data_IF_148317784310
#
_entry.id   IF_148317784310
#
_cell.length_a   1.000
_cell.length_b   1.000
_cell.length_c   1.000
_cell.angle_alpha   90.00
_cell.angle_beta   90.00
_cell.angle_gamma   90.00
#
_symmetry.space_group_name_H-M   'P 1'
#
loop_
_entity.id
_entity.type
_entity.pdbx_description
1 polymer ?
#
# COMPACT_ATOMS: atom_id res chain seq x y z
N UNK A 1 22.76 18.21 -32.92
CA UNK A 1 23.23 17.15 -32.59
C UNK A 1 22.53 16.02 -31.90
N UNK A 2 22.89 14.71 -32.49
CA UNK A 2 21.79 13.48 -32.74
C UNK A 2 21.55 12.65 -31.39
N UNK A 3 20.59 12.33 -31.19
CA UNK A 3 19.56 11.97 -29.99
C UNK A 3 20.30 11.00 -29.52
N UNK A 4 21.45 10.00 -29.66
CA UNK A 4 21.75 8.71 -29.76
C UNK A 4 23.05 8.52 -28.73
N UNK A 5 23.48 9.27 -28.10
CA UNK A 5 24.76 9.83 -27.21
C UNK A 5 24.39 9.62 -25.97
N UNK A 6 22.78 9.87 -25.66
CA UNK A 6 23.17 9.90 -24.19
C UNK A 6 22.43 8.94 -22.99
N UNK A 7 22.74 7.49 -23.76
CA UNK A 7 22.01 6.12 -22.80
C UNK A 7 23.84 5.32 -22.25
N UNK A 8 24.67 5.85 -22.60
CA UNK A 8 25.95 4.39 -22.55
C UNK A 8 26.53 4.28 -21.31
N UNK A 9 26.01 5.43 -20.45
CA UNK A 9 26.79 6.09 -19.28
C UNK A 9 26.24 5.11 -18.22
N UNK A 10 24.38 4.94 -18.63
CA UNK A 10 23.65 4.02 -18.05
C UNK A 10 24.24 3.12 -17.81
N UNK A 11 24.58 2.21 -18.63
CA UNK A 11 25.05 1.05 -18.79
C UNK A 11 26.15 0.16 -18.24
N UNK A 12 26.88 1.44 -18.09
CA UNK A 12 28.44 1.49 -17.14
C UNK A 12 28.05 1.65 -15.45
N UNK A 13 26.74 2.16 -14.87
CA UNK A 13 27.04 2.66 -13.84
C UNK A 13 25.52 2.07 -13.60
N UNK A 14 24.92 1.15 -14.17
CA UNK A 14 23.80 0.37 -13.41
C UNK A 14 24.13 -0.16 -12.49
N UNK A 15 23.90 0.42 -10.99
CA UNK A 15 24.07 -0.38 -9.86
C UNK A 15 23.09 -1.66 -9.97
N UNK A 16 23.56 -2.94 -10.38
CA UNK A 16 22.88 -4.29 -10.01
C UNK A 16 22.39 -3.87 -8.84
N UNK A 17 20.91 -3.26 -8.51
CA UNK A 17 20.10 -3.35 -7.11
C UNK A 17 20.57 -4.64 -6.64
N UNK A 18 21.09 -4.32 -5.24
CA UNK A 18 21.54 -5.64 -4.65
C UNK A 18 20.62 -6.83 -4.33
N UNK A 19 19.97 -7.50 -5.10
CA UNK A 19 18.32 -8.43 -4.80
C UNK A 19 18.59 -8.12 -2.92
N UNK A 20 17.88 -7.72 -1.78
CA UNK A 20 17.99 -7.84 -0.83
C UNK A 20 17.55 -9.41 -0.78
N UNK A 21 18.84 -10.28 0.41
CA UNK A 21 17.96 -11.80 0.50
C UNK A 21 16.77 -11.05 1.47
N UNK A 22 15.27 -12.24 0.68
CA UNK A 22 14.29 -12.07 1.35
C UNK A 22 14.15 -12.78 2.69
N UNK A 23 13.76 -12.69 3.83
CA UNK A 23 14.03 -12.86 5.13
C UNK A 23 12.60 -13.11 5.33
N UNK A 24 11.94 -14.03 4.99
CA UNK A 24 10.31 -14.46 4.95
C UNK A 24 9.89 -14.64 6.26
N UNK A 25 11.15 -14.96 7.36
CA UNK A 25 10.05 -14.70 8.89
C UNK A 25 10.12 -13.26 9.34
N UNK A 26 11.38 -12.48 8.94
CA UNK A 26 10.98 -10.97 9.64
C UNK A 26 10.09 -10.19 8.73
N UNK A 27 9.57 -10.86 7.33
CA UNK A 27 8.90 -10.37 6.63
C UNK A 27 7.13 -10.37 7.21
N UNK A 28 7.50 -11.98 7.81
CA UNK A 28 5.92 -12.38 7.70
C UNK A 28 5.60 -11.58 9.32
N UNK A 29 6.62 -11.49 10.38
CA UNK A 29 6.69 -10.69 11.37
C UNK A 29 6.10 -9.25 11.53
N UNK A 30 6.47 -8.67 10.63
CA UNK A 30 5.94 -7.36 10.05
C UNK A 30 4.41 -6.98 9.24
N UNK A 31 4.18 -8.10 8.87
CA UNK A 31 2.75 -8.25 8.71
C UNK A 31 1.93 -7.91 9.57
N UNK A 32 2.28 -9.66 10.21
CA UNK A 32 1.66 -9.50 11.65
C UNK A 32 1.33 -8.19 12.46
N UNK A 33 2.52 -7.81 13.00
CA UNK A 33 2.89 -6.66 13.53
C UNK A 33 1.59 -5.16 13.03
N UNK A 34 1.56 -5.26 11.52
CA UNK A 34 0.89 -4.30 11.01
C UNK A 34 -0.70 -4.83 11.05
N UNK A 35 -0.82 -5.92 10.93
CA UNK A 35 -2.09 -6.37 11.31
C UNK A 35 -2.68 -6.44 12.74
N UNK A 36 -2.06 -6.34 13.34
CA UNK A 36 -2.63 -6.19 14.62
C UNK A 36 -2.47 -4.44 15.11
N UNK A 37 -1.75 -3.17 14.17
CA UNK A 37 -1.78 -2.03 14.45
C UNK A 37 -3.39 -1.61 13.78
N UNK A 38 -3.84 -2.25 12.79
CA UNK A 38 -4.66 -2.13 11.57
C UNK A 38 -5.66 -1.61 12.72
N UNK A 39 -6.37 -2.28 13.81
CA UNK A 39 -7.45 -1.82 14.48
C UNK A 39 -7.27 -0.33 15.18
N UNK A 40 -6.31 0.53 15.17
CA UNK A 40 -6.65 1.23 15.94
C UNK A 40 -6.40 2.39 14.49
N UNK A 41 -5.98 2.29 13.41
CA UNK A 41 -5.81 3.13 12.00
C UNK A 41 -7.38 3.02 11.73
N UNK A 42 -8.03 2.09 11.70
CA UNK A 42 -8.87 1.99 11.22
C UNK A 42 -10.66 2.33 12.56
N UNK A 43 -10.26 2.09 13.59
CA UNK A 43 -10.72 3.26 14.85
C UNK A 43 -10.71 4.97 14.58
N UNK A 44 -9.96 5.01 14.50
CA UNK A 44 -9.35 6.45 14.04
C UNK A 44 -10.34 6.83 12.95
N UNK A 45 -10.25 6.41 11.87
CA UNK A 45 -10.39 6.66 10.53
C UNK A 45 -11.99 6.84 10.92
N UNK A 46 -12.40 5.57 11.11
CA UNK A 46 -14.15 5.39 11.21
C UNK A 46 -14.66 6.37 12.21
N UNK A 47 -14.11 7.09 13.49
CA UNK A 47 -14.41 7.90 13.92
C UNK A 47 -14.63 9.59 13.27
N UNK A 48 -13.26 9.58 12.45
CA UNK A 48 -13.51 11.06 12.05
C UNK A 48 -14.23 10.78 10.45
N UNK A 49 -14.19 10.26 9.93
CA UNK A 49 -15.43 10.11 8.87
C UNK A 49 -17.03 10.25 9.30
N UNK A 50 -17.14 9.84 10.44
CA UNK A 50 -18.85 9.67 10.95
C UNK A 50 -18.75 11.45 11.62
N UNK A 51 -17.80 12.01 11.56
CA UNK A 51 -18.02 13.64 12.36
C UNK A 51 -18.01 14.20 11.19
N UNK A 52 -17.75 13.79 9.44
CA UNK A 52 -17.82 14.80 8.08
C UNK A 52 -19.08 14.11 7.67
N UNK A 53 -19.30 13.22 7.76
CA UNK A 53 -21.05 12.61 7.25
C UNK A 53 -21.93 13.10 8.28
N UNK A 54 -21.81 13.98 10.00
CA UNK A 54 -22.70 14.60 10.66
C UNK A 54 -22.71 16.26 9.91
N UNK A 55 -21.35 16.58 9.59
CA UNK A 55 -21.26 17.82 9.10
C UNK A 55 -21.89 18.09 7.70
N UNK A 56 -21.74 16.89 6.75
CA UNK A 56 -21.97 16.74 5.38
C UNK A 56 -24.19 17.08 5.49
N UNK A 57 -24.45 16.45 6.19
CA UNK A 57 -25.71 16.10 6.62
C UNK A 57 -26.34 17.64 7.09
N UNK A 58 -25.28 18.41 8.23
CA UNK A 58 -25.91 19.65 8.67
C UNK A 58 -25.74 20.64 7.26
N UNK A 59 -24.33 20.60 6.40
CA UNK A 59 -24.39 21.18 5.25
C UNK A 59 -25.56 21.64 4.23
N UNK A 60 -26.18 20.07 3.96
CA UNK A 60 -27.24 20.41 2.96
C UNK A 60 -28.97 21.41 3.94
N UNK A 61 -28.97 20.88 5.11
CA UNK A 61 -30.22 21.80 5.40
C UNK A 61 -29.35 23.49 6.17
N UNK A 62 -28.51 23.36 6.11
CA UNK A 62 -27.84 25.09 6.71
C UNK A 62 -28.16 26.06 5.22
N UNK A 63 -28.37 27.38 6.07
CA UNK A 63 -28.77 28.50 5.30
C UNK A 63 -27.63 29.41 5.56
N UNK A 64 -27.24 30.23 4.87
CA UNK A 64 -26.35 31.02 4.11
C UNK A 64 -24.60 31.06 5.20
N UNK A 65 -24.96 31.55 6.31
CA UNK A 65 -24.22 32.53 7.38
C UNK A 65 -23.48 30.97 8.03
N UNK A 66 -24.29 30.05 8.08
CA UNK A 66 -23.57 28.93 8.63
C UNK A 66 -22.27 28.09 8.01
N UNK A 67 -22.79 28.38 6.30
CA UNK A 67 -22.31 27.20 5.55
C UNK A 67 -20.59 27.11 5.47
N UNK A 68 -19.96 28.54 5.49
CA UNK A 68 -19.23 28.58 5.89
C UNK A 68 -17.76 28.07 7.03
N UNK A 69 -19.12 28.28 8.06
CA UNK A 69 -18.06 27.55 9.52
C UNK A 69 -17.85 25.94 9.33
N UNK A 70 -19.40 25.31 8.35
CA UNK A 70 -19.17 24.10 8.43
C UNK A 70 -18.31 23.50 7.62
N UNK A 71 -17.81 24.19 6.04
CA UNK A 71 -16.72 24.06 5.35
C UNK A 71 -15.52 24.18 6.02
N UNK A 72 -15.53 25.08 7.04
CA UNK A 72 -14.23 25.94 7.43
C UNK A 72 -13.98 24.28 7.91
N UNK A 73 -14.83 23.98 9.20
CA UNK A 73 -14.98 22.37 10.12
C UNK A 73 -14.51 21.47 8.89
N UNK A 74 -15.82 20.83 8.13
CA UNK A 74 -15.02 20.07 6.98
C UNK A 74 -13.54 19.49 6.94
N UNK A 75 -12.83 20.96 6.65
CA UNK A 75 -11.65 20.93 5.89
C UNK A 75 -10.72 20.77 7.04
N UNK A 76 -10.64 20.86 8.19
CA UNK A 76 -9.77 20.15 9.70
C UNK A 76 -10.32 19.02 9.93
N UNK A 77 -11.08 18.50 9.40
CA UNK A 77 -11.62 17.48 9.83
C UNK A 77 -10.98 16.18 8.57
N UNK A 78 -10.88 16.97 7.04
CA UNK A 78 -10.23 16.31 5.97
C UNK A 78 -8.70 16.26 5.97
N UNK A 79 -8.57 17.19 6.73
CA UNK A 79 -6.96 17.40 6.32
C UNK A 79 -6.07 16.41 7.34
N UNK A 80 -6.70 15.90 8.58
CA UNK A 80 -6.67 14.90 9.62
C UNK A 80 -7.25 13.50 8.87
N UNK A 81 -7.75 13.26 7.93
CA UNK A 81 -8.21 12.00 7.73
C UNK A 81 -7.10 11.86 6.50
N UNK A 82 -7.22 12.62 5.59
CA UNK A 82 -6.42 12.56 4.57
C UNK A 82 -4.70 12.19 4.82
N UNK A 83 -4.10 12.90 5.62
CA UNK A 83 -2.82 12.70 6.55
C UNK A 83 -2.58 11.17 7.32
N UNK A 84 -3.70 10.55 7.58
CA UNK A 84 -3.81 9.48 8.05
C UNK A 84 -4.29 8.41 7.02
N UNK A 85 -5.08 8.46 6.45
CA UNK A 85 -5.12 7.53 4.94
C UNK A 85 -4.10 7.29 4.37
N UNK A 86 -3.65 8.88 4.40
CA UNK A 86 -1.96 8.73 3.16
C UNK A 86 -1.47 7.28 3.73
N UNK A 87 -0.88 7.43 5.22
CA UNK A 87 -0.22 6.60 6.06
C UNK A 87 -0.78 5.35 6.25
N UNK A 88 -2.12 5.14 6.39
CA UNK A 88 -2.52 3.74 6.10
C UNK A 88 -2.52 3.17 5.06
N UNK A 89 -2.29 3.38 4.00
CA UNK A 89 -2.33 3.01 2.46
C UNK A 89 -0.86 3.09 2.22
N UNK A 90 -0.25 3.64 2.83
CA UNK A 90 1.74 3.43 2.78
C UNK A 90 1.60 2.02 3.01
N UNK A 91 1.42 1.97 4.61
CA UNK A 91 1.54 0.66 5.07
C UNK A 91 0.95 -0.36 4.44
N UNK A 92 -0.23 -0.67 3.88
CA UNK A 92 -0.94 -1.68 3.39
C UNK A 92 -0.06 -2.03 2.20
N UNK A 93 0.64 -0.97 1.27
CA UNK A 93 1.63 -1.30 0.33
C UNK A 93 2.35 -1.64 0.25
N UNK A 94 3.07 -1.22 1.68
CA UNK A 94 4.53 -1.93 1.86
C UNK A 94 4.20 -3.58 2.06
N UNK A 95 3.06 -3.79 3.01
CA UNK A 95 3.21 -5.00 3.51
C UNK A 95 2.50 -5.71 2.28
N UNK A 96 1.82 -5.32 1.37
CA UNK A 96 1.74 -5.74 -0.17
C UNK A 96 3.00 -6.42 -0.83
N UNK A 97 3.63 -5.48 -0.96
CA UNK A 97 5.13 -6.12 -1.36
C UNK A 97 5.79 -7.03 -0.77
N UNK A 98 5.65 -7.33 0.85
CA UNK A 98 6.04 -8.21 1.66
C UNK A 98 5.63 -9.40 1.00
N UNK A 99 4.46 -9.79 1.21
CA UNK A 99 3.56 -10.37 0.88
C UNK A 99 3.68 -11.05 -0.62
N UNK A 100 3.90 -10.61 -1.67
CA UNK A 100 4.71 -10.72 -2.89
C UNK A 100 5.90 -10.88 -2.61
N UNK A 101 7.06 -10.60 -1.80
CA UNK A 101 8.33 -11.00 -1.91
C UNK A 101 8.32 -12.43 -1.02
N UNK A 102 7.27 -13.63 0.02
CA UNK A 102 7.07 -14.17 0.31
C UNK A 102 6.59 -15.36 -0.70
N UNK A 103 5.68 -14.68 -1.19
CA UNK A 103 5.07 -15.81 -2.52
C UNK A 103 6.11 -15.95 -3.55
N UNK A 104 6.98 -15.23 -3.43
CA UNK A 104 7.93 -15.50 -4.75
C UNK A 104 9.11 -16.33 -4.46
N UNK A 105 9.86 -16.13 -3.03
CA UNK A 105 10.76 -16.57 -2.20
C UNK A 105 9.92 -18.40 -2.21
N UNK A 106 8.82 -18.45 -2.13
CA UNK A 106 7.70 -20.08 -1.80
C UNK A 106 7.94 -20.59 -3.21
N UNK A 107 7.78 -20.00 -4.64
CA UNK A 107 7.91 -20.40 -5.29
C UNK A 107 9.08 -20.56 -6.11
N UNK A 108 10.49 -20.11 -5.79
CA UNK A 108 11.56 -20.31 -5.85
C UNK A 108 12.03 -21.43 -5.34
N UNK A 109 11.58 -21.99 -3.56
CA UNK A 109 11.93 -23.15 -3.10
C UNK A 109 11.25 -23.96 -3.16
N UNK A 110 9.95 -24.01 -3.85
CA UNK A 110 9.20 -25.49 -4.52
C UNK A 110 9.80 -25.63 -5.40
N UNK A 111 10.27 -24.87 -6.59
CA UNK A 111 11.02 -25.21 -8.11
C UNK A 111 12.21 -25.97 -7.47
N UNK A 112 13.53 -25.46 -7.10
CA UNK A 112 14.25 -26.06 -6.13
C UNK A 112 14.13 -27.87 -5.48
N UNK A 113 12.94 -27.83 -4.73
CA UNK A 113 12.77 -28.95 -4.04
C UNK A 113 12.13 -29.58 -4.94
N UNK A 114 12.41 -29.51 -6.44
CA UNK A 114 11.37 -30.65 -7.56
C UNK A 114 9.76 -30.32 -7.86
N UNK A 115 9.24 -29.64 -6.78
CA UNK A 115 7.65 -29.10 -7.12
C UNK A 115 7.37 -28.51 -8.40
N UNK A 116 7.74 -28.97 -9.52
CA UNK A 116 7.41 -28.22 -11.10
C UNK A 116 5.81 -28.06 -11.35
N UNK A 117 5.26 -28.94 -11.11
CA UNK A 117 3.76 -28.87 -11.18
C UNK A 117 2.85 -28.16 -10.59
N UNK A 118 3.30 -27.85 -8.99
CA UNK A 118 2.70 -27.09 -8.18
C UNK A 118 3.30 -25.55 -8.74
N UNK A 119 4.41 -24.93 -8.70
CA UNK A 119 4.98 -24.30 -9.28
C UNK A 119 4.57 -23.42 -10.64
N UNK A 120 3.82 -24.46 -11.79
CA UNK A 120 3.28 -24.20 -13.12
C UNK A 120 1.74 -24.02 -13.10
N UNK A 121 1.32 -24.74 -12.05
CA UNK A 121 -0.11 -24.41 -11.71
C UNK A 121 -0.06 -22.90 -11.48
N UNK A 122 0.74 -22.38 -9.96
CA UNK A 122 0.59 -21.28 -9.73
C UNK A 122 1.02 -19.81 -10.51
N UNK A 123 2.11 -20.35 -11.13
CA UNK A 123 2.27 -19.29 -12.67
C UNK A 123 1.12 -18.74 -13.45
N UNK A 124 -0.04 -19.53 -13.45
CA UNK A 124 -0.96 -19.57 -14.71
C UNK A 124 -2.03 -19.01 -13.28
N UNK A 125 -2.31 -18.85 -11.99
CA UNK A 125 -2.74 -18.44 -11.46
C UNK A 125 -2.63 -16.86 -11.29
N UNK A 126 -3.79 -16.01 -11.22
CA UNK A 126 -3.51 -14.28 -11.79
C UNK A 126 -2.96 -14.01 -9.93
N UNK A 127 -3.63 -14.51 -9.25
CA UNK A 127 -3.02 -13.88 -7.83
C UNK A 127 -1.91 -14.17 -7.44
N UNK A 128 -0.95 -15.17 -7.97
CA UNK A 128 0.15 -15.45 -7.51
C UNK A 128 1.08 -15.29 -8.44
N UNK A 129 0.22 -14.27 -9.51
CA UNK A 129 1.30 -13.48 -10.43
C UNK A 129 1.16 -11.96 -10.31
N UNK A 130 0.47 -11.85 -9.19
CA UNK A 130 0.45 -10.32 -8.14
C UNK A 130 0.09 -9.39 -9.18
N UNK A 131 -1.13 -10.16 -10.07
CA UNK A 131 -1.99 -9.15 -11.36
C UNK A 131 -2.82 -8.36 -9.87
N UNK A 132 -2.87 -7.72 -9.23
CA UNK A 132 -3.84 -7.29 -8.40
C UNK A 132 -2.99 -5.76 -7.68
#
# INVERSE_FOLDING_TARGET
MALYEKNWWKKLFGKKERKNKVDVLKDIDAIIEFLNDLSNDTKFLLKEFKKIEELEKEYHVAKSDIIHINLDTQGKFLDKILERYESFQNDVDINGLRVKSIGNEFLQRAEKAGMKDLVKEKKKDRKWMFKW
#
